data_IF_774832618978
#
_entry.id   IF_774832618978
#
_cell.length_a   1.000
_cell.length_b   1.000
_cell.length_c   1.000
_cell.angle_alpha   90.00
_cell.angle_beta   90.00
_cell.angle_gamma   90.00
#
_symmetry.space_group_name_H-M   'P 1'
#
loop_
_entity.id
_entity.type
_entity.pdbx_description
1 polymer ?
#
# COMPACT_ATOMS: atom_id res chain seq x y z
N UNK A 1 1.78 15.74 15.74
CA UNK A 1 2.31 14.54 15.58
C UNK A 1 3.83 14.29 15.96
N UNK A 2 4.54 13.39 16.80
CA UNK A 2 5.68 13.01 16.88
C UNK A 2 6.24 12.42 15.96
N UNK A 3 7.38 12.70 15.03
CA UNK A 3 7.89 11.83 14.00
C UNK A 3 8.26 10.60 14.16
N UNK A 4 8.13 9.36 13.51
CA UNK A 4 8.42 8.17 13.97
C UNK A 4 9.80 8.38 14.16
N UNK A 5 10.64 6.93 14.85
CA UNK A 5 11.63 6.67 14.59
C UNK A 5 12.00 5.81 14.67
N UNK A 6 13.52 6.11 13.03
CA UNK A 6 13.75 5.58 11.96
C UNK A 6 14.43 4.24 12.47
N UNK A 7 14.68 3.10 12.26
CA UNK A 7 15.35 2.00 12.97
C UNK A 7 16.19 1.25 12.00
N UNK A 8 16.16 1.65 10.58
CA UNK A 8 17.18 0.77 9.77
C UNK A 8 18.67 0.47 10.29
N UNK A 9 19.37 1.65 11.48
CA UNK A 9 20.35 1.09 12.05
C UNK A 9 19.96 -0.22 12.58
N UNK A 10 19.51 -1.02 13.14
CA UNK A 10 18.86 -2.57 13.67
C UNK A 10 18.53 -3.72 12.59
N UNK A 11 18.58 -2.89 11.47
CA UNK A 11 18.43 -4.41 10.19
C UNK A 11 19.26 -5.59 10.78
N UNK A 12 20.26 -5.39 11.05
CA UNK A 12 21.18 -6.82 11.29
C UNK A 12 21.14 -7.09 12.09
N UNK A 13 20.67 -6.72 13.17
CA UNK A 13 20.84 -6.95 14.76
C UNK A 13 19.05 -7.72 15.32
N UNK A 14 19.34 -8.67 14.66
CA UNK A 14 17.86 -8.95 14.73
C UNK A 14 16.81 -9.08 16.88
N UNK A 15 18.08 -9.13 17.38
CA UNK A 15 17.35 -9.26 19.19
C UNK A 15 16.91 -7.72 19.20
N UNK A 16 17.82 -6.78 18.92
CA UNK A 16 17.83 -5.20 18.79
C UNK A 16 16.35 -4.46 18.56
N UNK A 17 16.04 -5.38 16.98
CA UNK A 17 14.86 -5.12 16.35
C UNK A 17 13.29 -5.52 17.43
N UNK A 18 13.77 -7.02 18.19
CA UNK A 18 12.60 -7.43 18.63
C UNK A 18 12.55 -6.22 20.02
N UNK A 19 13.63 -5.70 20.77
CA UNK A 19 13.49 -5.02 21.93
C UNK A 19 12.87 -3.52 21.61
N UNK A 20 13.69 -3.18 20.60
CA UNK A 20 12.39 -1.70 19.73
C UNK A 20 11.00 -1.69 19.49
N UNK A 21 11.03 -3.12 19.04
CA UNK A 21 9.43 -3.20 18.69
C UNK A 21 8.55 -3.46 20.15
N UNK A 22 9.72 -4.44 20.79
CA UNK A 22 8.56 -4.32 22.34
C UNK A 22 8.65 -3.03 23.24
N UNK A 23 9.63 -2.52 23.42
CA UNK A 23 9.50 -1.36 24.09
C UNK A 23 8.90 0.04 23.45
N UNK A 24 8.91 0.41 21.80
CA UNK A 24 8.11 1.43 21.14
C UNK A 24 6.69 1.28 20.63
N UNK A 25 6.85 -0.44 20.58
CA UNK A 25 5.31 -0.83 19.82
C UNK A 25 5.23 -0.90 18.51
N UNK A 26 6.08 -0.36 17.42
CA UNK A 26 6.53 -0.22 16.16
C UNK A 26 7.70 -0.59 15.87
N UNK A 27 8.20 -0.45 14.55
CA UNK A 27 9.24 -0.38 13.55
C UNK A 27 8.87 0.38 12.33
N UNK A 28 9.80 1.45 12.04
CA UNK A 28 9.87 2.20 11.26
C UNK A 28 11.48 1.87 10.59
N UNK A 29 10.32 1.07 8.90
CA UNK A 29 11.98 1.05 8.42
C UNK A 29 11.97 1.71 7.14
N UNK A 30 12.82 2.88 6.93
CA UNK A 30 12.65 3.89 5.96
C UNK A 30 13.06 3.17 4.64
N UNK A 31 12.59 3.00 3.48
CA UNK A 31 12.74 2.27 2.03
C UNK A 31 13.40 0.83 1.94
N UNK A 32 12.78 0.18 2.97
CA UNK A 32 12.86 -1.08 3.33
C UNK A 32 12.33 -1.90 1.77
N UNK A 33 10.93 -1.77 1.31
CA UNK A 33 10.72 -2.21 0.46
C UNK A 33 11.33 -1.07 -1.28
N UNK A 34 11.85 -2.43 -2.17
CA UNK A 34 12.09 -1.38 -3.55
C UNK A 34 10.91 -0.59 -3.90
N UNK A 35 11.69 0.65 -4.17
CA UNK A 35 10.69 1.89 -4.84
C UNK A 35 9.65 1.87 -5.95
N UNK A 36 10.57 0.65 -7.02
CA UNK A 36 10.08 0.41 -8.59
C UNK A 36 8.91 -0.22 -8.15
N UNK A 37 8.65 -1.43 -7.23
CA UNK A 37 8.65 -2.49 -7.02
C UNK A 37 6.90 -2.04 -6.17
N UNK A 38 7.15 -0.89 -5.40
CA UNK A 38 5.78 -0.17 -5.04
C UNK A 38 4.78 0.51 -6.12
N UNK A 39 5.75 1.18 -6.94
CA UNK A 39 5.32 2.00 -7.95
C UNK A 39 4.42 1.13 -9.51
N UNK A 40 5.35 -0.13 -9.27
CA UNK A 40 4.39 -1.37 -10.31
C UNK A 40 2.98 -1.70 -9.71
N UNK A 41 3.18 -2.13 -8.18
CA UNK A 41 1.88 -2.49 -7.89
C UNK A 41 0.85 -1.87 -7.75
N UNK A 42 1.49 0.16 -7.46
CA UNK A 42 0.48 0.89 -7.66
C UNK A 42 0.01 0.93 -8.84
N UNK A 43 0.47 1.00 -9.94
CA UNK A 43 -0.17 0.92 -11.50
C UNK A 43 -0.97 -0.10 -11.58
N UNK A 44 -0.90 -1.12 -11.35
CA UNK A 44 -1.50 -2.36 -11.37
C UNK A 44 -2.79 -2.38 -10.99
N UNK A 45 -2.90 -1.88 -9.60
CA UNK A 45 -4.31 -1.56 -8.63
C UNK A 45 -4.86 -0.40 -9.54
N UNK A 46 -4.11 0.51 -10.25
CA UNK A 46 -4.67 1.78 -10.49
C UNK A 46 -5.87 1.57 -11.87
N UNK A 47 -5.11 0.41 -12.20
CA UNK A 47 -5.33 -0.14 -13.73
C UNK A 47 -6.60 -1.36 -13.56
N UNK A 48 -6.67 -1.27 -12.50
CA UNK A 48 -8.00 -2.31 -11.74
C UNK A 48 -8.98 -1.79 -11.79
N UNK A 49 -8.90 -0.58 -10.86
CA UNK A 49 -9.61 0.38 -10.46
C UNK A 49 -10.18 0.93 -11.62
N UNK A 50 -9.00 1.48 -12.18
CA UNK A 50 -9.94 2.17 -13.89
C UNK A 50 -11.06 1.26 -14.65
N UNK A 51 -10.50 0.23 -14.51
CA UNK A 51 -11.52 -1.17 -15.11
C UNK A 51 -12.82 -0.88 -15.00
N UNK A 52 -13.22 -1.19 -13.49
CA UNK A 52 -14.56 -1.37 -12.76
C UNK A 52 -15.02 0.54 -12.78
N UNK A 53 -14.58 1.22 -13.54
CA UNK A 53 -14.84 2.76 -13.35
C UNK A 53 -14.73 3.09 -11.94
N UNK A 54 -13.83 2.74 -11.02
CA UNK A 54 -13.81 3.26 -9.56
C UNK A 54 -12.63 4.57 -9.77
N UNK A 55 -12.09 4.99 -10.89
CA UNK A 55 -11.34 6.25 -10.63
C UNK A 55 -11.83 6.84 -12.18
N UNK A 56 -11.39 8.37 -12.50
CA UNK A 56 -11.92 8.73 -13.45
C UNK A 56 -11.08 8.34 -14.85
N UNK A 57 -11.66 8.34 -16.11
CA UNK A 57 -10.63 7.75 -17.39
C UNK A 57 -9.87 9.67 -18.04
N UNK A 58 -8.97 9.19 -18.59
CA UNK A 58 -8.08 10.39 -18.99
C UNK A 58 -7.19 11.04 -18.00
N UNK A 59 -6.90 10.75 -16.78
CA UNK A 59 -6.32 10.73 -15.54
C UNK A 59 -5.26 10.46 -15.88
N UNK A 60 -4.19 10.92 -15.01
CA UNK A 60 -2.43 9.97 -14.92
C UNK A 60 -3.40 8.99 -13.93
N UNK A 61 -2.84 7.72 -14.68
CA UNK A 61 -3.61 6.65 -13.67
C UNK A 61 -2.72 6.31 -12.57
N UNK A 62 -1.41 6.98 -12.02
CA UNK A 62 -0.49 7.01 -10.58
C UNK A 62 -1.06 7.86 -9.74
N UNK A 63 -2.14 9.08 -10.29
CA UNK A 63 -2.41 10.13 -9.60
C UNK A 63 -4.09 9.12 -8.95
N UNK A 64 -4.87 7.88 -9.96
CA UNK A 64 -5.72 7.51 -9.10
C UNK A 64 -7.15 8.75 -9.00
N UNK A 65 -7.32 9.75 -9.48
CA UNK A 65 -8.50 10.77 -9.33
C UNK A 65 -10.06 10.42 -9.32
N UNK A 66 -10.60 10.27 -8.19
CA UNK A 66 -11.98 9.88 -8.23
C UNK A 66 -13.07 11.07 -7.96
N UNK A 67 -13.94 10.85 -8.50
CA UNK A 67 -15.34 11.74 -7.67
C UNK A 67 -16.26 11.33 -7.59
N UNK A 68 -16.33 9.67 -7.43
CA UNK A 68 -16.92 8.54 -6.46
C UNK A 68 -16.91 8.42 -5.09
N UNK A 69 -18.28 8.46 -4.29
CA UNK A 69 -18.30 8.33 -3.10
C UNK A 69 -17.33 7.28 -2.54
N UNK A 70 -16.85 7.28 -1.34
CA UNK A 70 -16.27 6.15 -0.84
C UNK A 70 -17.10 4.91 -0.75
N UNK A 71 -16.58 3.77 -1.10
CA UNK A 71 -16.91 1.99 -1.06
C UNK A 71 -16.20 1.72 0.52
N UNK A 72 -17.29 0.82 0.86
CA UNK A 72 -16.92 0.21 2.61
C UNK A 72 -16.67 -1.40 2.20
N UNK A 73 -15.58 -1.29 3.03
CA UNK A 73 -14.99 -2.68 2.77
C UNK A 73 -15.62 -3.95 3.04
N UNK A 74 -15.77 -4.63 2.10
CA UNK A 74 -16.68 -5.62 1.68
C UNK A 74 -18.10 -5.76 1.09
N UNK A 75 -18.91 -4.88 1.19
CA UNK A 75 -19.99 -4.85 0.31
C UNK A 75 -19.89 -5.00 -0.98
N UNK A 76 -20.93 -5.22 -1.54
CA UNK A 76 -21.08 -5.90 -2.75
C UNK A 76 -20.33 -5.01 -3.77
N UNK A 77 -19.92 -3.87 -4.03
CA UNK A 77 -19.13 -3.11 -4.82
C UNK A 77 -17.40 -3.18 -5.07
N UNK A 78 -17.45 -3.40 -3.57
CA UNK A 78 -15.94 -3.63 -3.03
C UNK A 78 -15.64 -4.84 -3.57
N UNK A 79 -15.90 -6.06 -2.91
CA UNK A 79 -15.34 -7.29 -3.13
C UNK A 79 -14.92 -7.72 -3.75
N UNK A 80 -15.32 -7.25 -5.38
CA UNK A 80 -15.00 -8.10 -6.96
C UNK A 80 -13.74 -7.40 -7.25
N UNK A 81 -13.60 -6.08 -7.00
CA UNK A 81 -12.71 -4.93 -7.27
C UNK A 81 -12.03 -5.54 -6.04
N UNK A 82 -11.46 -5.81 -4.86
CA UNK A 82 -10.50 -5.86 -3.98
C UNK A 82 -9.91 -7.52 -4.40
N UNK A 83 -10.72 -8.28 -4.31
CA UNK A 83 -10.84 -9.81 -5.18
C UNK A 83 -9.63 -9.48 -6.43
N UNK A 84 -9.64 -8.67 -7.07
CA UNK A 84 -8.75 -8.73 -8.76
C UNK A 84 -7.94 -7.81 -8.26
N UNK A 85 -7.61 -7.00 -7.32
CA UNK A 85 -6.46 -6.51 -6.59
C UNK A 85 -5.68 -6.90 -5.77
N UNK A 86 -5.89 -8.16 -5.32
CA UNK A 86 -5.21 -9.62 -4.17
C UNK A 86 -5.16 -10.51 -5.21
N UNK A 87 -5.05 -10.58 -6.38
CA UNK A 87 -4.78 -11.49 -7.41
C UNK A 87 -3.83 -11.26 -8.42
N UNK A 88 -3.06 -9.90 -8.16
CA UNK A 88 -2.29 -9.32 -8.95
C UNK A 88 -1.12 -9.34 -8.81
N UNK A 89 0.26 -10.15 -9.43
CA UNK A 89 1.67 -10.76 -9.03
C UNK A 89 2.36 -9.66 -8.92
N UNK A 90 2.34 -8.50 -9.07
CA UNK A 90 2.49 -7.19 -8.64
C UNK A 90 2.20 -7.08 -6.90
N UNK A 91 1.08 -7.73 -6.40
CA UNK A 91 1.06 -7.59 -4.94
C UNK A 91 1.85 -8.44 -4.05
N UNK A 92 2.57 -9.20 -4.32
CA UNK A 92 2.69 -10.80 -3.44
C UNK A 92 4.55 -10.67 -3.91
#
# INVERSE_FOLDING_TARGET
>A
MEPFIVSNDLLHTPSALRDRAARDGYLFLKGFVHRDDILETRRDMAQVLLEFGWIDPGTDLLEAITHRPASIHGDEEHQPVYDRIQRLESFH
#
